data_IF_588094095340
#
_entry.id   IF_588094095340
#
_cell.length_a   1.000
_cell.length_b   1.000
_cell.length_c   1.000
_cell.angle_alpha   90.00
_cell.angle_beta   90.00
_cell.angle_gamma   90.00
#
_symmetry.space_group_name_H-M   'P 1'
#
loop_
_entity.id
_entity.type
_entity.pdbx_description
1 polymer ?
#
# COMPACT_ATOMS: atom_id res chain seq x y z
N UNK A 1 70.19 -16.66 -10.04
CA UNK A 1 69.04 -16.82 -10.10
C UNK A 1 68.06 -16.77 -11.17
N UNK A 2 67.34 -17.56 -11.74
CA UNK A 2 67.10 -19.15 -11.15
C UNK A 2 65.73 -19.27 -10.72
N UNK A 3 64.71 -20.37 -10.98
CA UNK A 3 65.27 -21.60 -11.92
C UNK A 3 64.25 -21.57 -12.92
N UNK A 4 64.44 -22.02 -14.13
CA UNK A 4 62.80 -23.28 -14.49
C UNK A 4 63.11 -24.93 -14.18
N UNK A 5 62.36 -25.76 -14.46
CA UNK A 5 62.61 -27.10 -14.15
C UNK A 5 61.18 -27.47 -15.05
N UNK A 6 61.22 -27.97 -16.04
CA UNK A 6 60.74 -29.34 -17.16
C UNK A 6 59.95 -30.47 -17.20
N UNK A 7 59.02 -31.18 -18.07
CA UNK A 7 58.22 -32.16 -17.71
C UNK A 7 59.74 -33.03 -17.93
N UNK A 8 59.51 -34.05 -17.85
CA UNK A 8 60.32 -35.66 -18.75
C UNK A 8 59.80 -36.50 -18.77
N UNK A 9 59.88 -36.82 -20.51
CA UNK A 9 59.22 -38.17 -21.08
C UNK A 9 60.10 -38.69 -21.79
N UNK A 10 60.41 -39.67 -21.30
CA UNK A 10 61.23 -41.14 -21.91
C UNK A 10 60.76 -42.27 -22.77
N UNK A 11 60.55 -42.12 -23.66
CA UNK A 11 60.38 -43.35 -24.67
C UNK A 11 61.93 -43.71 -24.94
N UNK A 12 61.73 -45.37 -24.71
CA UNK A 12 62.39 -45.98 -25.55
C UNK A 12 61.70 -47.17 -26.59
N UNK A 13 62.95 -47.16 -27.34
CA UNK A 13 62.39 -48.19 -28.68
C UNK A 13 62.96 -49.46 -28.49
N UNK A 14 62.53 -50.53 -29.44
CA UNK A 14 62.69 -52.07 -29.65
C UNK A 14 62.52 -52.97 -28.67
N UNK A 15 62.14 -53.93 -28.66
CA UNK A 15 62.17 -54.71 -30.11
C UNK A 15 61.45 -55.90 -30.21
N UNK A 16 60.87 -56.73 -31.62
CA UNK A 16 60.52 -57.79 -31.69
C UNK A 16 58.80 -57.95 -31.69
N UNK A 17 58.32 -58.12 -33.03
CA UNK A 17 57.49 -59.09 -33.51
C UNK A 17 58.11 -60.39 -33.96
N UNK A 18 56.99 -61.40 -33.78
CA UNK A 18 57.29 -62.69 -34.23
C UNK A 18 57.41 -63.55 -32.90
N UNK A 19 56.98 -64.02 -31.90
CA UNK A 19 56.76 -65.22 -31.04
C UNK A 19 55.67 -65.50 -30.15
N UNK A 20 55.22 -66.91 -29.85
CA UNK A 20 54.01 -66.62 -29.07
C UNK A 20 52.59 -66.55 -29.36
N UNK A 21 52.52 -67.27 -30.65
CA UNK A 21 50.82 -67.78 -31.42
C UNK A 21 50.95 -69.16 -31.15
N UNK A 22 49.74 -69.67 -30.68
CA UNK A 22 49.41 -71.06 -29.96
C UNK A 22 49.89 -71.59 -29.03
N UNK A 23 49.33 -71.32 -27.82
CA UNK A 23 49.20 -72.63 -26.98
C UNK A 23 47.48 -72.17 -26.45
N UNK A 24 47.05 -73.67 -26.12
CA UNK A 24 45.55 -74.33 -25.77
C UNK A 24 44.30 -73.16 -25.97
N UNK A 25 43.44 -73.48 -27.02
CA UNK A 25 42.03 -73.93 -26.91
C UNK A 25 41.00 -74.27 -25.26
N UNK A 26 40.45 -73.14 -25.42
CA UNK A 26 39.32 -73.83 -24.65
C UNK A 26 38.21 -72.88 -23.87
N UNK A 27 37.09 -72.99 -24.23
CA UNK A 27 35.46 -72.91 -23.97
C UNK A 27 35.18 -71.27 -23.77
N UNK A 28 34.42 -70.85 -24.70
CA UNK A 28 32.79 -70.26 -24.61
C UNK A 28 32.32 -69.78 -23.72
N UNK A 29 31.64 -68.13 -24.06
CA UNK A 29 30.62 -67.51 -23.50
C UNK A 29 30.09 -65.97 -24.21
N UNK A 30 29.23 -66.00 -25.42
CA UNK A 30 29.19 -65.04 -26.17
C UNK A 30 28.21 -63.96 -25.33
N UNK A 31 28.43 -63.12 -24.66
CA UNK A 31 28.12 -62.05 -23.95
C UNK A 31 26.58 -61.62 -24.90
N UNK A 32 25.45 -61.73 -24.65
CA UNK A 32 24.23 -61.08 -25.57
C UNK A 32 23.77 -59.46 -24.95
N UNK A 33 24.03 -58.40 -26.24
CA UNK A 33 24.14 -57.42 -25.30
C UNK A 33 22.51 -56.71 -25.01
N UNK A 34 22.83 -56.46 -23.36
CA UNK A 34 21.73 -55.65 -22.98
C UNK A 34 20.53 -54.52 -23.25
N UNK A 35 19.55 -54.71 -23.49
CA UNK A 35 18.38 -54.17 -24.12
C UNK A 35 17.90 -53.73 -22.59
N UNK A 36 18.84 -52.41 -22.43
CA UNK A 36 18.26 -51.62 -21.57
C UNK A 36 16.92 -50.81 -21.70
N UNK A 37 15.95 -51.26 -20.69
CA UNK A 37 14.37 -50.70 -20.99
C UNK A 37 14.49 -49.32 -20.51
N UNK A 38 13.87 -48.47 -21.70
CA UNK A 38 13.86 -47.13 -21.01
C UNK A 38 12.84 -46.66 -19.62
N UNK A 39 13.36 -45.92 -19.36
CA UNK A 39 13.01 -45.28 -17.70
C UNK A 39 11.32 -44.24 -18.54
N UNK A 40 10.48 -44.91 -17.66
CA UNK A 40 9.35 -44.22 -17.91
C UNK A 40 9.28 -42.90 -17.02
N UNK A 41 8.93 -42.14 -17.75
CA UNK A 41 9.30 -40.37 -17.21
C UNK A 41 8.44 -39.79 -16.46
N UNK A 42 8.46 -40.05 -14.88
CA UNK A 42 7.38 -39.31 -14.25
C UNK A 42 6.93 -38.49 -14.46
N UNK A 43 6.06 -37.74 -14.89
CA UNK A 43 5.32 -36.75 -14.96
C UNK A 43 5.30 -35.85 -13.69
N UNK A 44 6.46 -34.64 -13.66
CA UNK A 44 6.69 -33.45 -12.56
C UNK A 44 5.30 -33.65 -12.17
N UNK A 45 4.61 -33.72 -10.94
CA UNK A 45 3.46 -32.59 -10.75
C UNK A 45 4.07 -30.87 -10.86
N UNK A 46 2.58 -30.20 -11.01
CA UNK A 46 3.48 -28.68 -11.16
C UNK A 46 3.65 -28.13 -10.11
N UNK A 47 4.88 -27.19 -10.29
CA UNK A 47 5.66 -26.69 -8.47
C UNK A 47 4.89 -26.01 -8.39
N UNK A 48 4.51 -25.53 -7.30
CA UNK A 48 3.82 -25.05 -6.19
C UNK A 48 4.28 -23.30 -6.37
N UNK A 49 3.69 -22.51 -6.39
CA UNK A 49 4.05 -21.12 -6.49
C UNK A 49 4.82 -20.77 -5.34
N UNK A 50 5.53 -19.85 -4.71
CA UNK A 50 6.37 -19.81 -4.28
C UNK A 50 5.32 -18.24 -3.45
N UNK A 51 4.69 -18.50 -2.10
CA UNK A 51 3.62 -17.66 -1.68
C UNK A 51 4.59 -16.74 -0.56
N UNK A 52 4.88 -15.92 -0.53
CA UNK A 52 5.60 -14.75 0.60
C UNK A 52 7.13 -15.24 -0.09
N UNK A 53 7.49 -15.10 -0.92
CA UNK A 53 8.93 -15.03 -1.37
C UNK A 53 10.24 -16.34 -0.86
N UNK A 54 9.20 -17.69 0.45
CA UNK A 54 10.01 -18.78 0.36
C UNK A 54 9.99 -19.75 -0.97
N UNK A 55 11.14 -19.98 -1.53
CA UNK A 55 11.33 -20.74 -2.64
C UNK A 55 11.26 -22.36 -1.87
N UNK A 56 10.58 -22.74 -2.30
CA UNK A 56 10.05 -24.45 -2.22
C UNK A 56 10.96 -25.29 -2.98
N UNK A 57 12.15 -25.81 -2.04
CA UNK A 57 13.31 -26.94 -2.63
C UNK A 57 12.50 -27.72 -2.11
N UNK A 58 12.75 -29.04 -3.02
CA UNK A 58 11.62 -30.28 -2.25
C UNK A 58 12.67 -31.43 -1.46
N UNK A 59 13.38 -30.63 -0.43
CA UNK A 59 14.00 -31.31 0.39
C UNK A 59 14.08 -30.60 1.84
N UNK A 60 13.05 -30.17 2.45
CA UNK A 60 13.00 -29.67 3.62
C UNK A 60 12.79 -30.53 4.66
N UNK A 61 12.99 -30.60 5.82
CA UNK A 61 12.01 -31.36 6.82
C UNK A 61 11.02 -31.41 7.08
N UNK A 62 10.18 -32.38 7.77
CA UNK A 62 8.70 -31.92 7.84
C UNK A 62 8.61 -31.11 8.73
N UNK A 63 9.59 -30.54 10.10
CA UNK A 63 8.75 -29.42 10.50
C UNK A 63 8.86 -28.16 9.71
N UNK A 64 9.43 -27.88 8.81
CA UNK A 64 9.15 -26.83 7.85
C UNK A 64 7.91 -26.81 7.10
N UNK A 65 8.13 -28.45 6.60
CA UNK A 65 6.63 -28.32 5.72
C UNK A 65 5.42 -27.75 6.58
N UNK A 66 5.18 -28.46 7.91
CA UNK A 66 4.05 -27.92 8.53
C UNK A 66 4.02 -27.09 9.07
N UNK A 67 4.71 -25.92 8.97
CA UNK A 67 5.44 -24.30 9.15
C UNK A 67 4.48 -24.23 7.94
N UNK A 68 4.55 -24.11 6.66
CA UNK A 68 3.98 -24.03 5.50
C UNK A 68 2.65 -24.42 5.53
N UNK A 69 2.01 -25.34 5.57
CA UNK A 69 0.95 -26.15 6.05
C UNK A 69 -0.02 -25.44 6.94
N UNK A 70 0.77 -24.62 8.28
CA UNK A 70 0.20 -23.88 8.80
C UNK A 70 -0.36 -22.51 8.18
N UNK A 71 0.55 -21.77 8.02
CA UNK A 71 0.82 -20.69 6.59
C UNK A 71 -0.41 -20.58 5.71
N UNK A 72 -0.36 -21.67 5.09
CA UNK A 72 -1.40 -21.98 4.14
C UNK A 72 -2.84 -22.06 5.19
N UNK A 73 -3.49 -22.71 6.24
CA UNK A 73 -4.36 -23.01 6.87
C UNK A 73 -4.81 -21.53 7.49
N UNK A 74 -3.75 -20.71 7.94
CA UNK A 74 -3.98 -19.41 9.24
C UNK A 74 -4.70 -18.53 7.33
N UNK A 75 -4.10 -18.61 5.87
CA UNK A 75 -3.84 -17.91 5.16
C UNK A 75 -5.52 -18.15 4.19
N UNK A 76 -6.04 -19.38 4.43
CA UNK A 76 -7.40 -19.87 4.38
C UNK A 76 -8.53 -19.44 4.84
N UNK A 77 -8.31 -19.11 6.48
CA UNK A 77 -9.17 -18.48 7.15
C UNK A 77 -9.39 -16.78 7.29
N UNK A 78 -8.15 -16.73 6.57
CA UNK A 78 -8.49 -14.79 6.59
C UNK A 78 -9.86 -14.02 5.05
N UNK A 79 -10.48 -13.49 5.78
CA UNK A 79 -11.62 -13.36 4.50
C UNK A 79 -11.02 -12.37 3.35
N UNK A 80 -10.71 -12.70 2.23
CA UNK A 80 -10.43 -11.62 1.41
C UNK A 80 -10.77 -10.26 1.59
N UNK A 81 -11.84 -9.98 2.24
CA UNK A 81 -11.36 -7.95 2.54
C UNK A 81 -10.44 -8.27 3.83
N UNK A 82 -9.70 -9.25 4.02
CA UNK A 82 -8.78 -8.56 5.63
C UNK A 82 -7.45 -8.74 5.39
N UNK A 83 -7.10 -9.08 3.66
CA UNK A 83 -5.92 -9.67 3.53
C UNK A 83 -5.33 -8.24 2.32
N UNK A 84 -6.56 -7.36 1.95
CA UNK A 84 -6.34 -6.70 0.74
C UNK A 84 -5.68 -5.26 1.71
N UNK A 85 -4.68 -4.85 0.76
CA UNK A 85 -4.24 -3.68 1.72
C UNK A 85 -4.74 -2.62 1.13
N UNK A 86 -5.75 -1.92 2.01
CA UNK A 86 -6.25 -0.97 1.91
C UNK A 86 -5.93 0.15 1.68
N UNK A 87 -6.27 0.35 0.59
CA UNK A 87 -6.00 1.81 -0.49
C UNK A 87 -6.42 2.76 -0.27
N UNK A 88 -5.94 4.37 -0.27
CA UNK A 88 -7.19 5.31 0.28
C UNK A 88 -7.55 5.41 -1.27
N UNK A 89 -7.62 4.87 -2.46
CA UNK A 89 -8.51 5.10 -3.33
C UNK A 89 -10.05 4.43 -2.97
N UNK A 90 -10.00 3.41 -2.29
CA UNK A 90 -10.69 2.91 -1.72
C UNK A 90 -12.04 3.29 -1.07
N UNK A 91 -11.68 4.54 -0.53
CA UNK A 91 -12.29 5.55 0.29
C UNK A 91 -12.45 6.79 -0.91
N UNK A 92 -12.05 7.27 -2.12
CA UNK A 92 -12.52 7.97 -3.09
C UNK A 92 -13.69 7.96 -3.84
N UNK A 93 -15.03 8.51 -3.35
CA UNK A 93 -16.10 8.48 -4.20
C UNK A 93 -16.00 8.63 -5.31
N UNK A 94 -16.33 7.52 -6.10
CA UNK A 94 -16.36 7.86 -7.57
C UNK A 94 -17.36 9.61 -7.61
N UNK A 95 -16.96 10.47 -7.77
CA UNK A 95 -17.46 11.93 -8.18
C UNK A 95 -17.44 11.92 -9.31
N UNK A 96 -18.62 12.12 -9.71
CA UNK A 96 -18.93 12.78 -11.10
C UNK A 96 -17.89 14.47 -11.36
N UNK A 97 -17.44 14.40 -12.21
CA UNK A 97 -17.05 15.80 -12.47
C UNK A 97 -17.96 16.79 -12.31
N UNK A 98 -17.81 18.59 -11.53
CA UNK A 98 -18.65 19.58 -11.73
C UNK A 98 -18.94 19.73 -13.18
N UNK A 99 -18.15 19.67 -13.83
CA UNK A 99 -18.66 19.89 -15.29
C UNK A 99 -19.36 18.56 -16.01
N UNK A 100 -19.21 17.20 -15.73
CA UNK A 100 -20.24 15.98 -15.95
C UNK A 100 -21.74 16.50 -15.05
N UNK A 101 -21.54 17.05 -13.93
CA UNK A 101 -23.00 17.24 -13.26
C UNK A 101 -23.30 18.71 -13.98
N UNK A 102 -22.45 19.48 -14.76
CA UNK A 102 -23.01 20.32 -15.31
C UNK A 102 -23.77 19.97 -16.36
N UNK A 103 -23.39 19.48 -17.03
CA UNK A 103 -23.36 19.02 -18.55
C UNK A 103 -24.84 17.95 -18.24
N UNK A 104 -25.07 17.16 -17.63
CA UNK A 104 -26.29 16.77 -16.85
C UNK A 104 -27.32 16.48 -16.84
N UNK A 105 -27.20 18.57 -16.04
CA UNK A 105 -28.50 18.68 -16.11
C UNK A 105 -29.25 20.27 -16.71
N UNK A 106 -29.73 20.53 -17.37
CA UNK A 106 -30.72 21.10 -18.10
C UNK A 106 -30.41 22.77 -17.36
N UNK A 107 -31.10 22.53 -16.37
CA UNK A 107 -31.09 23.67 -15.58
C UNK A 107 -29.49 24.60 -15.41
N UNK A 108 -28.54 23.84 -15.24
CA UNK A 108 -27.56 24.45 -14.59
C UNK A 108 -26.90 24.84 -15.69
N UNK A 109 -27.11 24.03 -17.09
CA UNK A 109 -26.18 24.89 -18.03
C UNK A 109 -27.12 26.06 -18.97
N UNK A 110 -28.40 26.14 -18.97
CA UNK A 110 -28.86 26.98 -19.03
C UNK A 110 -28.41 28.32 -18.04
N UNK A 111 -28.59 28.62 -16.78
CA UNK A 111 -27.72 29.24 -15.87
C UNK A 111 -26.26 29.85 -16.40
N UNK A 112 -25.80 28.57 -16.92
CA UNK A 112 -23.93 28.67 -17.74
C UNK A 112 -23.78 29.38 -19.12
N UNK A 113 -25.18 29.21 -19.89
CA UNK A 113 -25.35 29.94 -21.07
C UNK A 113 -25.38 31.51 -20.48
N UNK A 114 -26.15 31.22 -19.86
CA UNK A 114 -26.62 32.98 -19.81
C UNK A 114 -25.41 33.82 -19.02
N UNK A 115 -25.11 33.30 -18.50
CA UNK A 115 -23.69 33.74 -17.79
C UNK A 115 -22.68 34.27 -18.75
N UNK A 116 -22.77 32.92 -19.98
CA UNK A 116 -21.59 33.31 -20.91
C UNK A 116 -22.36 34.29 -21.94
N UNK A 117 -23.54 34.45 -22.20
CA UNK A 117 -24.10 35.86 -22.56
C UNK A 117 -24.27 36.51 -22.43
N UNK A 118 -23.86 37.21 -20.79
CA UNK A 118 -24.31 38.19 -20.41
C UNK A 118 -22.58 38.41 -20.51
N UNK A 119 -22.28 39.55 -21.66
CA UNK A 119 -21.06 40.30 -22.02
C UNK A 119 -21.16 41.29 -21.74
N UNK A 120 -21.81 42.03 -20.41
CA UNK A 120 -21.49 43.40 -20.33
C UNK A 120 -21.89 43.04 -18.40
N UNK A 121 -21.06 43.47 -17.90
CA UNK A 121 -20.72 43.44 -16.70
C UNK A 121 -20.69 42.25 -15.62
N UNK A 122 -20.22 41.29 -15.90
CA UNK A 122 -20.71 39.99 -14.45
C UNK A 122 -20.55 40.19 -13.02
N UNK A 123 -19.92 41.56 -12.68
CA UNK A 123 -20.03 41.96 -11.26
C UNK A 123 -21.31 42.23 -10.50
N UNK A 124 -22.02 43.02 -11.82
CA UNK A 124 -23.35 43.04 -11.28
C UNK A 124 -24.54 41.48 -11.25
N UNK A 125 -24.01 40.28 -12.31
CA UNK A 125 -24.80 39.14 -12.25
C UNK A 125 -24.42 38.56 -10.71
N UNK A 126 -22.96 38.71 -10.44
CA UNK A 126 -22.76 38.16 -9.36
C UNK A 126 -23.10 38.65 -8.21
N UNK A 127 -23.22 39.75 -8.04
CA UNK A 127 -23.84 40.65 -6.66
C UNK A 127 -25.67 40.01 -6.45
N UNK A 128 -26.36 40.15 -7.88
CA UNK A 128 -27.81 39.77 -7.98
C UNK A 128 -27.66 38.69 -7.30
N UNK A 129 -26.61 37.91 -7.84
CA UNK A 129 -27.37 36.23 -7.24
C UNK A 129 -26.59 35.56 -6.45
N UNK A 130 -25.63 36.22 -5.62
CA UNK A 130 -24.69 35.47 -4.49
C UNK A 130 -24.56 36.62 -3.33
N UNK A 131 -25.94 37.44 -3.72
CA UNK A 131 -26.08 38.29 -2.31
C UNK A 131 -26.11 37.76 -0.61
N UNK A 132 -24.42 37.61 -0.66
CA UNK A 132 -24.13 37.48 1.05
C UNK A 132 -23.89 38.32 1.47
N UNK A 133 -24.45 38.95 2.65
CA UNK A 133 -23.88 39.96 3.52
C UNK A 133 -22.28 39.21 4.09
N UNK A 134 -20.91 40.05 4.09
CA UNK A 134 -20.01 39.95 4.62
C UNK A 134 -20.19 41.23 5.94
N UNK A 135 -20.88 40.74 6.86
CA UNK A 135 -20.51 41.48 8.05
C UNK A 135 -20.00 41.44 9.20
N UNK A 136 -18.13 41.48 8.40
CA UNK A 136 -17.25 41.34 9.69
C UNK A 136 -16.80 42.23 11.29
N UNK A 137 -17.36 41.91 12.07
CA UNK A 137 -17.08 41.80 13.58
C UNK A 137 -16.37 40.95 14.31
N UNK A 138 -15.49 41.75 14.70
CA UNK A 138 -14.53 40.94 15.40
C UNK A 138 -14.62 40.79 17.07
N UNK A 139 -15.26 39.49 17.17
CA UNK A 139 -15.92 39.01 18.59
C UNK A 139 -15.55 38.17 19.19
N UNK A 140 -15.14 37.85 20.26
CA UNK A 140 -14.41 36.95 21.17
C UNK A 140 -14.15 35.20 20.15
N UNK A 141 -13.11 34.84 20.02
CA UNK A 141 -13.22 33.04 19.90
C UNK A 141 -14.06 32.43 20.03
N UNK A 142 -15.47 32.55 20.08
CA UNK A 142 -16.18 31.40 20.03
C UNK A 142 -16.09 30.25 19.52
N UNK A 143 -15.81 29.96 18.26
CA UNK A 143 -15.69 28.99 17.72
C UNK A 143 -15.11 27.66 18.12
N UNK A 144 -13.91 27.99 19.25
CA UNK A 144 -13.78 26.51 20.25
C UNK A 144 -14.98 26.49 21.28
N UNK A 145 -16.16 27.07 21.16
CA UNK A 145 -17.49 26.18 21.68
C UNK A 145 -18.93 26.11 20.77
N UNK A 146 -18.03 26.43 18.85
CA UNK A 146 -18.56 26.20 18.28
C UNK A 146 -18.84 24.96 17.75
N UNK A 147 -20.42 24.18 17.76
CA UNK A 147 -20.72 22.86 17.74
C UNK A 147 -19.71 21.82 16.85
N UNK A 148 -19.23 22.39 15.74
CA UNK A 148 -18.54 21.75 14.42
C UNK A 148 -17.31 21.47 15.07
N UNK A 149 -16.46 21.64 16.37
CA UNK A 149 -15.20 21.78 17.15
C UNK A 149 -15.57 20.58 18.02
N UNK A 150 -16.46 20.18 18.27
CA UNK A 150 -16.87 18.89 19.40
C UNK A 150 -16.43 17.74 19.09
N UNK A 151 -15.98 16.84 19.47
CA UNK A 151 -15.11 15.63 19.16
C UNK A 151 -16.29 14.75 17.96
N UNK A 152 -17.43 14.80 18.31
CA UNK A 152 -18.25 13.76 18.08
C UNK A 152 -19.16 14.73 16.34
N UNK A 153 -18.64 16.08 16.06
CA UNK A 153 -19.23 16.46 14.96
C UNK A 153 -17.34 15.95 13.95
N UNK A 154 -16.11 16.65 14.84
CA UNK A 154 -14.91 16.47 14.39
C UNK A 154 -14.93 14.96 13.71
N UNK A 155 -15.14 13.89 14.23
CA UNK A 155 -15.69 12.72 13.70
C UNK A 155 -16.63 12.21 12.67
N UNK A 156 -17.72 13.18 12.82
CA UNK A 156 -18.60 13.39 11.90
C UNK A 156 -17.95 13.39 10.80
N UNK A 157 -17.20 14.18 10.06
CA UNK A 157 -16.42 15.14 9.39
C UNK A 157 -15.50 14.15 8.61
N UNK A 158 -15.33 12.90 9.43
CA UNK A 158 -14.48 11.82 8.32
C UNK A 158 -15.27 11.19 7.31
N UNK A 159 -14.70 10.94 6.40
CA UNK A 159 -15.33 9.84 5.83
C UNK A 159 -16.28 8.65 5.90
N UNK A 160 -17.62 8.32 5.53
CA UNK A 160 -18.34 7.07 6.08
C UNK A 160 -17.63 5.66 6.44
N UNK A 161 -16.66 5.59 5.81
CA UNK A 161 -16.03 4.35 5.45
C UNK A 161 -14.94 4.06 6.60
N UNK A 162 -14.07 5.07 6.48
CA UNK A 162 -13.10 5.18 7.02
C UNK A 162 -13.49 5.40 8.54
N UNK A 163 -14.71 5.90 8.75
CA UNK A 163 -15.16 6.06 9.78
C UNK A 163 -15.68 4.74 10.70
N UNK A 164 -16.52 4.00 9.95
CA UNK A 164 -16.95 2.53 9.81
C UNK A 164 -15.41 1.42 10.03
N UNK A 165 -14.45 1.76 9.12
CA UNK A 165 -12.97 0.90 9.89
C UNK A 165 -12.51 1.43 11.05
N UNK A 166 -12.81 2.52 11.57
CA UNK A 166 -12.02 3.44 13.03
C UNK A 166 -12.75 2.44 14.06
N UNK A 167 -14.25 2.37 13.42
CA UNK A 167 -14.75 1.81 14.37
C UNK A 167 -14.94 0.07 15.11
N UNK A 168 -14.53 -0.38 13.75
CA UNK A 168 -14.29 -2.05 13.67
C UNK A 168 -12.82 -2.42 14.21
N UNK A 169 -12.11 -1.96 13.82
CA UNK A 169 -10.59 -2.68 13.74
C UNK A 169 -10.30 -1.69 14.89
N UNK A 170 -9.38 -2.58 15.97
CA UNK A 170 -8.69 -1.71 17.07
C UNK A 170 -7.50 -1.05 16.01
N UNK A 171 -7.29 -0.08 15.82
CA UNK A 171 -6.41 0.69 15.13
C UNK A 171 -5.49 1.13 16.11
N UNK A 172 -3.95 1.11 16.03
CA UNK A 172 -2.42 1.03 16.53
C UNK A 172 -2.47 2.46 17.46
N UNK A 173 -3.39 2.94 18.37
CA UNK A 173 -3.33 4.21 18.95
C UNK A 173 -2.26 5.06 18.68
N UNK A 174 -0.94 4.07 19.22
CA UNK A 174 0.32 4.80 19.28
C UNK A 174 0.38 5.28 17.62
N UNK A 175 0.60 4.94 16.94
CA UNK A 175 1.12 5.22 15.53
C UNK A 175 -0.35 6.48 15.12
N UNK A 176 -1.45 6.31 15.65
CA UNK A 176 -2.29 7.47 15.63
C UNK A 176 -2.17 8.87 16.29
N UNK A 177 -1.58 8.50 17.40
CA UNK A 177 -1.52 9.79 18.54
C UNK A 177 -0.12 10.33 18.21
N UNK A 178 0.89 9.77 17.27
CA UNK A 178 2.03 9.58 16.78
C UNK A 178 1.85 10.73 15.49
N UNK A 179 1.20 10.51 14.89
CA UNK A 179 0.74 11.54 13.55
C UNK A 179 -0.04 12.82 13.83
N UNK A 180 -0.82 12.72 15.24
CA UNK A 180 -1.60 13.44 15.06
C UNK A 180 -0.95 14.68 15.83
N UNK A 181 -0.08 14.47 16.91
CA UNK A 181 0.97 15.25 17.67
C UNK A 181 1.79 15.59 16.47
N UNK A 182 2.17 15.04 15.24
CA UNK A 182 2.75 15.31 13.98
C UNK A 182 2.59 17.05 13.22
N UNK A 183 1.06 16.69 12.80
CA UNK A 183 0.11 17.18 12.28
C UNK A 183 -0.61 18.88 13.37
N UNK A 184 -0.88 18.34 15.16
CA UNK A 184 -0.82 19.66 15.67
C UNK A 184 0.35 20.80 15.81
N UNK A 185 1.64 19.60 16.03
CA UNK A 185 2.57 20.51 16.24
C UNK A 185 3.00 21.11 14.67
N UNK A 186 3.08 20.73 13.79
CA UNK A 186 2.90 21.73 12.70
C UNK A 186 2.25 22.94 12.44
N UNK A 187 0.57 22.86 12.57
CA UNK A 187 0.01 23.55 12.26
C UNK A 187 -0.09 24.73 13.24
N UNK A 188 -0.13 24.00 14.21
CA UNK A 188 -0.11 25.26 15.75
C UNK A 188 0.80 26.30 14.88
N UNK A 189 2.16 25.86 14.94
CA UNK A 189 3.32 26.80 14.48
C UNK A 189 3.60 27.35 13.25
N UNK A 190 2.46 26.91 12.44
CA UNK A 190 2.51 27.59 10.74
C UNK A 190 1.12 26.92 10.43
N UNK A 191 0.18 28.09 10.43
CA UNK A 191 -1.46 27.60 10.08
C UNK A 191 -1.58 27.87 8.62
N UNK A 192 -0.88 28.46 8.04
CA UNK A 192 -1.01 28.77 6.33
C UNK A 192 0.01 27.95 5.65
N UNK A 193 0.68 26.99 6.30
CA UNK A 193 1.82 26.76 5.64
C UNK A 193 1.23 24.66 5.48
N UNK A 194 2.03 24.21 4.32
CA UNK A 194 1.62 23.14 3.77
C UNK A 194 2.77 22.09 4.16
N UNK A 195 1.72 21.03 4.50
CA UNK A 195 3.11 19.85 5.48
C UNK A 195 3.16 18.67 4.31
N UNK A 196 4.18 18.16 4.28
CA UNK A 196 4.25 17.14 3.52
C UNK A 196 4.86 15.86 4.08
N UNK A 197 4.53 14.57 4.02
CA UNK A 197 5.11 13.48 4.05
C UNK A 197 5.30 12.34 3.09
N UNK A 198 6.45 11.87 3.32
CA UNK A 198 6.49 10.38 2.38
C UNK A 198 6.18 9.36 3.82
N UNK A 199 5.08 8.88 3.08
CA UNK A 199 4.51 7.12 3.65
C UNK A 199 4.02 6.56 3.28
N UNK A 200 5.39 5.42 3.32
CA UNK A 200 5.33 3.82 2.71
C UNK A 200 3.71 3.08 2.83
N UNK A 201 3.66 2.76 4.00
CA UNK A 201 2.48 2.48 4.20
C UNK A 201 1.06 3.41 4.16
N UNK A 202 0.43 2.17 3.16
CA UNK A 202 -1.18 2.46 2.81
C UNK A 202 -1.84 3.05 4.26
N UNK A 203 -1.83 1.80 5.16
CA UNK A 203 -3.00 2.33 6.17
C UNK A 203 -2.10 3.80 7.02
N UNK A 204 -1.04 3.56 6.89
CA UNK A 204 -0.53 5.22 8.04
C UNK A 204 -0.93 6.04 6.62
N UNK A 205 -1.22 6.44 5.93
CA UNK A 205 -1.58 7.61 4.98
C UNK A 205 -3.19 6.95 4.96
N UNK A 206 -3.87 6.16 5.21
CA UNK A 206 -4.96 6.19 5.44
C UNK A 206 -5.49 6.83 6.75
N UNK A 207 -4.58 6.68 7.91
CA UNK A 207 -4.80 7.55 9.35
C UNK A 207 -4.34 9.07 8.89
N UNK A 208 -3.52 9.32 8.29
CA UNK A 208 -2.96 10.45 8.01
C UNK A 208 -4.13 11.69 7.27
N UNK A 209 -5.00 10.77 6.13
CA UNK A 209 -6.28 11.46 5.45
C UNK A 209 -7.28 11.51 6.86
N UNK A 210 -8.00 10.15 7.81
CA UNK A 210 -8.96 10.70 8.56
C UNK A 210 -8.49 11.61 9.71
N UNK A 211 -6.92 11.49 9.97
CA UNK A 211 -6.79 12.95 11.12
C UNK A 211 -6.97 14.38 10.79
N UNK A 212 -6.44 14.89 9.24
CA UNK A 212 -7.00 15.25 8.22
C UNK A 212 -8.54 15.81 8.26
N UNK A 213 -9.11 15.15 7.77
CA UNK A 213 -10.86 14.97 7.55
C UNK A 213 -11.13 15.54 9.58
N UNK A 214 -10.87 15.09 10.48
CA UNK A 214 -10.99 15.35 11.77
C UNK A 214 -10.46 16.97 11.85
N UNK A 215 -9.60 17.38 11.42
CA UNK A 215 -9.05 18.37 11.84
C UNK A 215 -9.40 19.70 10.91
N UNK A 216 -10.28 19.30 10.00
CA UNK A 216 -11.06 20.33 8.75
C UNK A 216 -10.13 20.64 7.63
N UNK A 217 -8.77 19.70 8.18
CA UNK A 217 -7.31 19.95 7.12
C UNK A 217 -7.88 19.21 5.27
N UNK A 218 -7.39 19.62 4.62
CA UNK A 218 -7.22 19.24 3.11
C UNK A 218 -6.21 18.58 2.85
N UNK A 219 -6.62 17.34 2.74
CA UNK A 219 -5.16 16.05 2.34
C UNK A 219 -5.26 15.28 1.22
N UNK A 220 -4.17 15.18 0.29
CA UNK A 220 -4.21 14.41 -0.94
C UNK A 220 -2.88 13.49 -0.99
N UNK A 221 -3.02 12.22 -1.45
CA UNK A 221 -2.01 11.62 -1.38
C UNK A 221 -1.71 11.26 -2.95
N UNK A 222 -0.13 11.01 -3.67
CA UNK A 222 0.45 11.57 -4.82
C UNK A 222 1.55 10.89 -5.10
N UNK A 223 1.98 10.29 -6.29
CA UNK A 223 3.34 9.75 -6.04
C UNK A 223 4.34 10.61 -6.84
N UNK A 224 5.58 10.76 -6.37
CA UNK A 224 6.71 11.83 -6.96
C UNK A 224 7.81 10.62 -6.86
N UNK A 225 8.85 10.79 -7.99
CA UNK A 225 9.59 10.15 -8.04
C UNK A 225 10.09 8.53 -7.22
N UNK A 226 8.95 7.54 -8.32
CA UNK A 226 8.13 6.34 -7.53
C UNK A 226 7.87 6.83 -5.87
N UNK A 227 8.08 7.06 -5.13
CA UNK A 227 7.91 6.77 -3.80
C UNK A 227 5.70 7.72 -3.40
N UNK A 228 5.12 7.38 -2.98
CA UNK A 228 3.67 8.24 -2.45
C UNK A 228 4.03 8.97 -1.43
N UNK A 229 3.73 10.22 -1.87
CA UNK A 229 3.86 11.75 -0.52
C UNK A 229 2.32 11.87 -0.42
N UNK A 230 2.13 12.34 0.76
CA UNK A 230 0.76 13.38 1.16
C UNK A 230 1.27 14.53 1.49
N UNK A 231 -0.09 15.76 0.80
CA UNK A 231 0.49 16.88 0.98
C UNK A 231 -0.77 16.96 1.62
N UNK A 232 -0.61 18.06 2.83
CA UNK A 232 -1.76 18.56 3.93
C UNK A 232 -1.85 19.93 4.08
N UNK A 233 -2.87 20.57 4.12
CA UNK A 233 -3.08 22.36 4.09
C UNK A 233 -4.20 22.57 5.06
N UNK A 234 -3.91 23.63 6.14
CA UNK A 234 -5.18 24.14 6.11
C UNK A 234 -5.74 24.98 5.21
N UNK A 235 -7.47 24.97 5.26
CA UNK A 235 -8.00 25.61 3.94
C UNK A 235 -8.63 27.05 5.14
N UNK A 236 -8.04 27.77 6.36
CA UNK A 236 -8.51 28.44 6.78
C UNK A 236 -7.30 29.58 7.07
N UNK A 237 -7.42 30.84 7.63
CA UNK A 237 -6.01 31.29 7.85
C UNK A 237 -5.26 31.00 9.34
N UNK A 238 -6.41 30.39 10.33
CA UNK A 238 -5.80 30.13 11.39
C UNK A 238 -5.97 28.77 11.60
N UNK A 239 -5.33 27.70 12.59
CA UNK A 239 -5.69 26.12 12.64
C UNK A 239 -6.27 26.26 14.60
N UNK A 240 -7.15 25.66 14.14
CA UNK A 240 -8.05 24.97 15.65
C UNK A 240 -8.12 23.56 15.91
N UNK A 241 -7.39 23.65 16.85
CA UNK A 241 -7.20 21.87 17.61
C UNK A 241 -8.70 21.98 18.37
N UNK A 242 -8.92 20.96 17.62
CA UNK A 242 -10.46 19.70 17.87
C UNK A 242 -10.30 20.02 19.85
N UNK A 243 -11.59 19.90 20.21
CA UNK A 243 -11.78 19.78 21.62
C UNK A 243 -11.19 18.51 22.35
N UNK A 244 -10.97 17.87 21.85
CA UNK A 244 -10.86 16.63 22.31
C UNK A 244 -9.85 15.59 20.62
N UNK A 245 -8.69 15.13 21.04
CA UNK A 245 -7.99 14.68 19.78
C UNK A 245 -8.73 13.17 19.47
N UNK A 246 -8.00 12.78 18.21
CA UNK A 246 -9.00 12.00 17.38
C UNK A 246 -8.64 10.33 18.23
N UNK A 247 -6.88 10.60 18.64
CA UNK A 247 -6.97 9.01 19.42
C UNK A 247 -7.85 9.32 20.51
N UNK A 248 -7.88 9.85 21.75
CA UNK A 248 -8.52 10.21 23.03
C UNK A 248 -9.93 9.94 22.62
N UNK A 249 -10.80 10.42 21.73
CA UNK A 249 -11.99 10.16 21.49
C UNK A 249 -11.80 8.44 21.16
N UNK A 250 -10.97 8.23 20.26
CA UNK A 250 -12.06 6.37 19.48
C UNK A 250 -11.07 5.43 21.31
N UNK A 251 -10.14 5.89 22.15
CA UNK A 251 -9.78 5.77 23.35
C UNK A 251 -10.56 5.16 24.30
N UNK A 252 -11.40 6.73 24.63
CA UNK A 252 -12.68 6.47 24.93
C UNK A 252 -13.65 5.97 24.17
N UNK A 253 -14.50 5.48 23.28
CA UNK A 253 -15.28 4.76 22.52
C UNK A 253 -14.81 3.19 22.72
N UNK A 254 -13.55 2.93 22.67
CA UNK A 254 -13.32 1.47 23.05
C UNK A 254 -13.21 0.70 24.05
N UNK A 255 -12.70 2.06 25.20
CA UNK A 255 -13.49 1.43 26.51
C UNK A 255 -14.62 1.49 27.34
N UNK A 256 -15.47 2.35 26.42
CA UNK A 256 -17.06 2.43 26.76
C UNK A 256 -18.04 1.45 25.74
N UNK A 257 -16.76 0.33 25.18
CA UNK A 257 -17.52 -0.81 24.38
C UNK A 257 -17.32 -2.15 25.01
N UNK A 258 -16.58 -1.97 25.76
CA UNK A 258 -16.10 -3.46 26.87
C UNK A 258 -16.92 -3.26 28.12
N UNK A 259 -18.07 -2.12 28.11
CA UNK A 259 -18.87 -2.87 29.58
C UNK A 259 -20.04 -2.85 28.80
#
# INVERSE_FOLDING_TARGET
>A
MGVIKKLTFSNTVSDSIEDVLEDIQNEVNEEVPEIRRPRKTKHRSSRPQAVGGIHLTNAKSGKKKKRVDNCNYLLSLAEPEEVQELSIQDFIPETESVFTQLFTNRDKIEIWNDFINCAQDNEEWFKRNTGGNESSEIEDDLRSKHPAYLGTSCFQRIHSDIRYLLKRKRVPLGALMYLEKELVTFFVNRPTSVYHCQLESSFQRLLIHALSQYMDLSSLSYNRSGNRWTRIKNNHQDFYIPTILLSSYLENRYNNVTH
#
